data_IF_189943011416
#
_entry.id   IF_189943011416
#
_cell.length_a   1.000
_cell.length_b   1.000
_cell.length_c   1.000
_cell.angle_alpha   90.00
_cell.angle_beta   90.00
_cell.angle_gamma   90.00
#
_symmetry.space_group_name_H-M   'P 1'
#
loop_
_entity.id
_entity.type
_entity.pdbx_description
1 polymer ?
#
# COMPACT_ATOMS: atom_id res chain seq x y z
N UNK A 1 -4.71 4.83 31.59
CA UNK A 1 -4.20 5.97 30.70
C UNK A 1 -3.46 4.56 29.69
N UNK A 2 -3.98 4.15 28.71
CA UNK A 2 -3.30 2.68 28.02
C UNK A 2 -2.59 3.15 27.31
N UNK A 3 -1.03 3.67 27.06
CA UNK A 3 -0.25 3.42 26.92
C UNK A 3 -0.20 2.78 24.86
N UNK A 4 -0.81 2.07 24.24
CA UNK A 4 -0.44 1.37 23.26
C UNK A 4 0.40 1.74 22.77
N UNK A 5 2.03 1.15 22.90
CA UNK A 5 2.76 0.75 22.23
C UNK A 5 2.29 0.33 20.62
N UNK A 6 2.63 1.19 19.75
CA UNK A 6 2.38 1.31 18.28
C UNK A 6 3.12 0.04 17.93
N UNK A 7 2.58 -1.41 17.89
CA UNK A 7 3.30 -1.99 17.64
C UNK A 7 3.21 -2.04 15.39
N UNK A 8 4.51 -2.28 15.41
CA UNK A 8 4.92 -2.23 14.13
C UNK A 8 4.31 -3.06 13.36
N UNK A 9 3.24 -2.65 11.92
CA UNK A 9 2.81 -3.88 10.73
C UNK A 9 3.36 -3.91 9.86
N UNK A 10 3.54 -5.38 9.20
CA UNK A 10 4.25 -5.54 8.46
C UNK A 10 3.07 -5.54 7.09
N UNK A 11 3.22 -5.06 5.68
CA UNK A 11 2.02 -4.62 5.12
C UNK A 11 3.19 -4.96 3.74
N UNK A 12 2.32 -5.19 2.53
CA UNK A 12 2.65 -5.06 1.07
C UNK A 12 2.32 -3.32 0.74
N UNK A 13 2.98 -2.81 -0.20
CA UNK A 13 2.95 -2.07 -0.97
C UNK A 13 2.70 -2.43 -2.98
N UNK A 14 1.70 -2.02 -3.05
CA UNK A 14 1.76 -1.96 -4.79
C UNK A 14 3.12 -0.68 -5.48
N UNK A 15 3.69 -1.15 -6.04
CA UNK A 15 4.82 -0.58 -6.91
C UNK A 15 4.68 -1.19 -8.51
N UNK A 16 5.30 -0.54 -9.07
CA UNK A 16 5.62 -0.68 -10.66
C UNK A 16 6.46 -1.98 -10.87
N UNK A 17 7.45 -2.26 -9.66
CA UNK A 17 8.16 -3.31 -9.45
C UNK A 17 7.61 -4.33 -8.97
N UNK A 18 6.27 -4.23 -8.46
CA UNK A 18 5.77 -5.32 -7.93
C UNK A 18 5.30 -5.44 -6.47
N UNK A 19 5.21 -6.14 -5.71
CA UNK A 19 5.02 -6.11 -4.19
C UNK A 19 6.21 -5.41 -3.59
N UNK A 20 5.99 -4.63 -2.83
CA UNK A 20 6.83 -4.46 -1.82
C UNK A 20 6.44 -4.85 -0.56
N UNK A 21 6.79 -5.59 0.41
CA UNK A 21 6.98 -5.65 1.89
C UNK A 21 7.33 -4.21 3.06
N UNK A 22 7.21 -4.00 3.86
CA UNK A 22 7.31 -2.93 4.63
C UNK A 22 6.57 -2.99 5.83
N UNK A 23 7.43 -2.40 6.77
CA UNK A 23 6.86 -2.62 7.97
C UNK A 23 6.99 -0.66 8.65
N UNK A 24 5.74 -0.74 9.13
CA UNK A 24 5.11 0.76 9.38
C UNK A 24 4.45 0.70 10.81
N UNK A 25 3.73 1.69 11.08
CA UNK A 25 2.61 1.85 11.65
C UNK A 25 1.26 1.89 11.28
N UNK A 26 0.15 1.31 12.20
CA UNK A 26 -1.55 1.36 11.76
C UNK A 26 -2.18 2.96 11.69
N UNK A 27 -2.39 3.69 11.26
CA UNK A 27 -3.12 4.71 10.85
C UNK A 27 -4.14 5.03 10.75
N UNK A 28 -4.96 5.85 11.73
CA UNK A 28 -6.58 5.54 11.48
C UNK A 28 -6.62 7.00 11.02
N UNK A 29 -7.19 7.10 9.57
CA UNK A 29 -8.08 8.37 8.99
C UNK A 29 -9.05 8.18 8.74
N UNK A 30 -10.08 9.33 9.64
CA UNK A 30 -11.76 8.78 9.45
C UNK A 30 -12.21 9.00 7.76
N UNK A 31 -13.45 8.02 7.38
CA UNK A 31 -13.23 7.60 5.92
C UNK A 31 -14.60 6.79 6.39
N UNK A 32 -15.46 7.31 5.23
CA UNK A 32 -17.05 6.45 5.42
C UNK A 32 -16.71 5.36 4.39
N UNK A 33 -15.77 4.97 4.11
CA UNK A 33 -15.32 3.60 3.16
C UNK A 33 -14.79 2.53 3.93
N UNK A 34 -14.76 2.66 5.22
CA UNK A 34 -14.24 1.73 6.94
C UNK A 34 -12.41 1.36 6.08
N UNK A 35 -12.06 1.50 5.24
CA UNK A 35 -10.65 1.81 4.95
C UNK A 35 -9.58 2.32 6.15
N UNK A 36 -8.85 1.09 6.03
CA UNK A 36 -7.66 1.60 6.65
C UNK A 36 -6.23 1.84 6.49
N UNK A 37 -5.00 2.20 6.68
CA UNK A 37 -4.02 2.52 6.33
C UNK A 37 -3.31 2.61 7.24
N UNK A 38 -1.71 2.03 6.58
CA UNK A 38 -0.45 1.91 7.07
C UNK A 38 0.47 3.06 6.43
N UNK A 39 1.08 3.79 7.43
CA UNK A 39 2.67 4.69 7.43
C UNK A 39 3.62 4.04 7.40
N UNK A 40 4.43 4.17 6.66
CA UNK A 40 6.12 3.85 6.58
C UNK A 40 7.10 4.84 6.25
N UNK A 41 8.43 5.07 6.76
CA UNK A 41 9.20 6.06 6.03
C UNK A 41 9.78 5.37 4.89
N UNK A 42 10.54 6.29 3.60
CA UNK A 42 10.57 5.37 2.67
C UNK A 42 12.67 5.21 3.45
N UNK A 43 13.13 4.65 2.81
CA UNK A 43 14.32 4.03 3.53
C UNK A 43 15.09 4.94 2.58
N UNK A 44 15.13 4.56 1.42
CA UNK A 44 16.05 5.21 -0.03
C UNK A 44 15.89 6.56 0.20
N UNK A 45 14.87 7.54 0.27
CA UNK A 45 14.51 8.80 0.29
C UNK A 45 15.31 9.97 0.85
N UNK A 46 16.02 10.93 0.86
CA UNK A 46 16.74 11.54 1.91
C UNK A 46 15.90 12.40 2.76
N UNK A 47 16.53 12.98 3.97
CA UNK A 47 15.29 13.76 5.13
C UNK A 47 14.54 15.16 4.23
N UNK A 48 13.26 15.52 4.29
CA UNK A 48 12.68 16.28 3.63
C UNK A 48 12.27 16.02 2.18
N UNK A 49 12.65 15.00 1.73
CA UNK A 49 11.94 14.31 0.45
C UNK A 49 10.59 14.60 0.19
N UNK A 50 9.99 14.66 -0.87
CA UNK A 50 8.21 15.07 -0.76
C UNK A 50 7.80 13.43 -0.31
N UNK A 51 8.66 12.61 -0.50
CA UNK A 51 7.67 11.35 -0.42
C UNK A 51 8.52 10.68 0.25
N UNK A 52 9.27 11.20 1.22
CA UNK A 52 9.75 10.62 2.57
C UNK A 52 8.72 9.74 3.46
N UNK A 53 7.89 9.91 3.49
CA UNK A 53 6.75 9.59 4.24
C UNK A 53 5.88 8.96 3.33
N UNK A 54 5.03 7.97 3.52
CA UNK A 54 3.76 7.49 2.84
C UNK A 54 2.88 6.40 3.67
N UNK A 55 1.74 7.09 3.32
CA UNK A 55 0.85 6.63 3.48
C UNK A 55 -0.36 5.52 2.76
N UNK A 56 -0.50 4.08 2.91
CA UNK A 56 -0.68 3.51 2.24
C UNK A 56 -2.06 2.77 3.03
N UNK A 57 -3.13 2.27 1.46
CA UNK A 57 -4.15 1.84 1.89
C UNK A 57 -3.94 -0.05 2.34
N UNK A 58 -3.99 -0.15 3.12
CA UNK A 58 -3.73 -1.89 3.60
C UNK A 58 -3.98 -2.71 2.57
N UNK A 59 -5.44 -3.10 2.46
CA UNK A 59 -5.96 -4.11 1.58
C UNK A 59 -5.32 -4.29 0.10
N UNK A 60 -5.16 -2.93 -0.68
CA UNK A 60 -4.79 -2.83 -2.05
C UNK A 60 -3.21 -2.51 -1.69
N UNK A 61 -2.67 -2.22 -1.25
CA UNK A 61 -1.47 -1.29 -1.50
C UNK A 61 -0.63 -0.47 -2.02
N UNK A 62 -2.21 0.62 -2.16
CA UNK A 62 -2.17 1.74 -2.69
C UNK A 62 -2.01 3.03 -1.86
N UNK A 63 -0.73 3.81 -2.53
CA UNK A 63 -0.58 4.80 -1.70
C UNK A 63 -1.89 5.84 -2.00
N UNK A 64 -1.64 6.47 -0.80
CA UNK A 64 -3.08 6.99 -0.45
C UNK A 64 -2.54 8.88 0.24
N UNK A 65 -1.33 8.57 0.62
CA UNK A 65 -0.94 10.07 0.41
C UNK A 65 0.59 9.60 1.28
N UNK A 66 1.30 10.87 0.51
CA UNK A 66 2.95 10.98 0.23
C UNK A 66 3.26 12.90 1.33
N UNK A 67 4.68 12.83 2.10
CA UNK A 67 4.92 13.73 2.36
C UNK A 67 6.42 13.86 3.26
N UNK A 68 6.86 15.00 3.37
CA UNK A 68 8.20 15.30 3.85
C UNK A 68 8.53 14.70 5.32
N UNK A 69 7.51 14.92 6.03
CA UNK A 69 7.07 13.96 7.21
C UNK A 69 5.60 13.38 7.36
N UNK A 70 5.79 12.61 8.74
CA UNK A 70 4.93 11.70 8.79
C UNK A 70 3.40 12.22 8.75
N UNK A 71 3.39 13.43 9.62
CA UNK A 71 1.89 14.11 9.86
C UNK A 71 1.44 14.98 8.73
N UNK A 72 3.00 15.32 7.65
CA UNK A 72 2.31 16.06 6.02
C UNK A 72 1.84 15.16 5.21
N UNK A 73 2.35 13.21 5.36
CA UNK A 73 1.40 12.54 4.73
C UNK A 73 0.27 11.96 5.10
N UNK A 74 0.00 12.07 6.13
CA UNK A 74 -1.27 11.99 7.00
C UNK A 74 -2.26 13.36 6.89
N UNK A 75 -1.78 14.29 6.49
CA UNK A 75 -2.94 15.41 5.90
C UNK A 75 -2.98 15.23 4.87
N UNK A 76 -1.92 15.17 4.01
CA UNK A 76 -1.94 14.66 2.15
C UNK A 76 -3.27 13.42 1.91
N UNK A 77 -2.58 12.10 2.90
CA UNK A 77 -3.80 11.45 2.88
C UNK A 77 -5.35 11.91 2.94
N UNK A 78 -5.52 12.31 4.61
CA UNK A 78 -7.05 13.35 4.74
C UNK A 78 -7.83 13.93 3.82
N UNK A 79 -6.78 14.48 3.10
CA UNK A 79 -7.21 15.84 2.43
C UNK A 79 -7.61 14.64 0.47
N UNK A 80 -6.64 13.65 0.69
CA UNK A 80 -7.31 13.30 -0.61
C UNK A 80 -8.64 12.15 -0.74
N UNK A 81 -8.54 11.91 0.66
CA UNK A 81 -10.19 11.06 1.28
C UNK A 81 -11.07 11.81 1.42
N UNK A 82 -10.72 13.02 2.05
CA UNK A 82 -11.96 14.24 1.21
C UNK A 82 -12.64 14.20 0.24
N UNK A 83 -11.47 14.56 -0.59
CA UNK A 83 -11.67 15.13 -1.92
C UNK A 83 -12.49 13.96 -2.83
N UNK A 84 -11.74 12.57 -2.92
CA UNK A 84 -12.79 11.84 -3.09
C UNK A 84 -13.80 11.03 -2.40
N UNK A 85 -14.68 11.91 -1.45
CA UNK A 85 -15.64 10.68 -0.14
C UNK A 85 -16.70 10.36 -1.25
N UNK A 86 -17.11 11.15 -2.57
CA UNK A 86 -18.57 10.53 -2.72
C UNK A 86 -18.16 9.23 -3.55
N UNK A 87 -16.78 9.18 -4.20
CA UNK A 87 -16.28 7.70 -5.42
C UNK A 87 -15.22 6.79 -4.27
N UNK A 88 -14.92 7.28 -2.63
CA UNK A 88 -14.05 6.99 -2.27
C UNK A 88 -14.23 4.75 -2.64
N UNK A 89 -15.51 4.54 -2.18
CA UNK A 89 -15.51 2.84 -1.60
C UNK A 89 -15.30 2.38 -3.16
N UNK A 90 -15.71 2.89 -4.26
CA UNK A 90 -15.37 2.20 -5.60
C UNK A 90 -13.99 2.11 -5.98
N UNK A 91 -13.57 4.01 -5.42
CA UNK A 91 -11.85 3.72 -5.56
C UNK A 91 -11.25 2.16 -5.25
N UNK A 92 -11.43 1.72 -3.73
CA UNK A 92 -10.65 1.29 -3.05
C UNK A 92 -11.06 -0.06 -3.50
N UNK A 93 -12.73 -0.71 -4.15
CA UNK A 93 -13.05 -1.88 -4.45
C UNK A 93 -11.80 -1.74 -5.70
N UNK A 94 -12.16 -0.93 -6.45
CA UNK A 94 -11.00 -1.06 -8.16
C UNK A 94 -9.71 -1.17 -7.57
N UNK A 95 -9.19 -0.88 -6.53
CA UNK A 95 -7.93 -0.87 -6.09
C UNK A 95 -7.19 -2.25 -5.68
N UNK A 96 -8.54 -2.79 -4.84
CA UNK A 96 -8.15 -4.02 -4.43
C UNK A 96 -8.64 -5.37 -6.17
N UNK A 97 -9.40 -4.55 -6.58
CA UNK A 97 -9.80 -5.81 -8.13
C UNK A 97 -8.32 -5.50 -8.68
N UNK A 98 -7.86 -4.21 -8.96
CA UNK A 98 -6.77 -4.66 -9.79
C UNK A 98 -5.47 -5.45 -8.82
N UNK A 99 -5.03 -5.27 -7.64
CA UNK A 99 -4.26 -6.40 -6.86
C UNK A 99 -4.57 -7.59 -7.16
N UNK A 100 -5.87 -8.14 -6.83
CA UNK A 100 -6.31 -9.47 -6.83
C UNK A 100 -5.95 -10.09 -8.60
N UNK A 101 -6.27 -8.95 -9.35
CA UNK A 101 -5.86 -9.28 -11.09
C UNK A 101 -4.36 -9.31 -11.51
N UNK A 102 -3.43 -8.56 -10.68
CA UNK A 102 -1.86 -8.97 -10.77
C UNK A 102 -1.78 -10.28 -10.30
N UNK A 103 -2.11 -9.97 -9.08
CA UNK A 103 -1.96 -11.72 -8.11
C UNK A 103 -2.17 -12.94 -9.26
N UNK A 104 -2.87 -12.68 -9.42
CA UNK A 104 -3.91 -14.16 -10.33
C UNK A 104 -2.43 -14.18 -11.80
N UNK A 105 -2.34 -13.11 -12.03
CA UNK A 105 -1.33 -12.94 -13.62
C UNK A 105 0.52 -13.29 -13.09
N UNK A 106 1.06 -12.65 -11.85
CA UNK A 106 2.13 -13.85 -11.44
C UNK A 106 2.08 -14.74 -11.44
N UNK A 107 1.08 -15.60 -10.65
CA UNK A 107 1.14 -16.63 -10.34
C UNK A 107 0.73 -18.01 -11.37
N UNK A 108 0.23 -17.23 -12.75
CA UNK A 108 0.33 -17.64 -13.97
C UNK A 108 1.59 -17.96 -14.57
N UNK A 109 2.36 -16.44 -14.70
CA UNK A 109 3.51 -16.35 -15.22
C UNK A 109 4.61 -17.83 -14.31
N UNK A 110 4.41 -17.67 -12.94
CA UNK A 110 5.68 -18.77 -12.52
C UNK A 110 4.88 -20.11 -12.77
N UNK A 111 3.87 -20.31 -13.09
CA UNK A 111 3.29 -22.18 -13.31
C UNK A 111 3.65 -22.03 -15.36
N UNK A 112 3.53 -21.06 -15.64
CA UNK A 112 4.10 -21.16 -16.85
C UNK A 112 6.00 -21.25 -17.15
N UNK A 113 6.32 -20.78 -16.09
CA UNK A 113 8.07 -20.70 -16.34
C UNK A 113 8.20 -22.14 -15.74
N UNK A 114 7.38 -22.59 -14.90
CA UNK A 114 7.58 -23.97 -14.30
C UNK A 114 7.59 -25.05 -15.02
N UNK A 115 6.30 -24.95 -16.15
CA UNK A 115 6.27 -25.93 -16.98
C UNK A 115 7.27 -25.57 -18.00
N UNK A 116 7.81 -24.72 -18.81
CA UNK A 116 8.88 -24.34 -19.59
C UNK A 116 9.91 -25.02 -18.91
N UNK A 117 10.47 -24.73 -17.74
CA UNK A 117 11.78 -24.87 -17.05
C UNK A 117 11.84 -26.56 -16.69
N UNK A 118 10.60 -27.22 -16.46
CA UNK A 118 10.13 -28.48 -16.08
C UNK A 118 10.10 -29.30 -16.87
N UNK A 119 9.97 -28.86 -18.68
CA UNK A 119 9.84 -29.88 -19.47
C UNK A 119 11.41 -29.95 -20.49
N UNK A 120 12.19 -29.92 -19.85
CA UNK A 120 13.30 -30.14 -21.15
C UNK A 120 14.02 -31.39 -19.89
N UNK A 121 13.83 -32.71 -20.47
CA UNK A 121 14.46 -34.03 -20.37
C UNK A 121 15.91 -33.66 -20.95
N UNK A 122 16.83 -33.88 -20.04
CA UNK A 122 18.35 -34.24 -20.68
C UNK A 122 18.56 -35.12 -21.58
#
# INVERSE_FOLDING_TARGET
>A
MVSMTAASIRYELMTTAGLRTVSGDHVVIPNDAGATFGIHMERHAPHGHPEKWAVTHLASGMAAGVGPTRDAAIAHAAANLERNKRRLRDMLDEAMTARANLQIAVHRIQQNEHAILGRIPA
#
